data_IF_589407774147
#
_entry.id   IF_589407774147
#
_cell.length_a   1.000
_cell.length_b   1.000
_cell.length_c   1.000
_cell.angle_alpha   90.00
_cell.angle_beta   90.00
_cell.angle_gamma   90.00
#
_symmetry.space_group_name_H-M   'P 1'
#
loop_
_entity.id
_entity.type
_entity.pdbx_description
1 polymer ?
#
# COMPACT_ATOMS: atom_id res chain seq x y z
N UNK A 1 36.28 -5.24 -60.63
CA UNK A 1 36.20 -3.91 -60.05
C UNK A 1 34.46 -4.01 -59.70
N UNK A 2 34.33 -4.79 -58.29
CA UNK A 2 32.97 -4.94 -57.24
C UNK A 2 32.76 -3.94 -56.20
N UNK A 3 31.23 -3.52 -55.80
CA UNK A 3 31.40 -2.71 -55.05
C UNK A 3 31.25 -3.48 -53.67
N UNK A 4 31.48 -3.02 -52.73
CA UNK A 4 31.67 -3.87 -51.34
C UNK A 4 30.33 -3.68 -50.74
N UNK A 5 28.89 -3.26 -50.44
CA UNK A 5 27.96 -2.68 -49.40
C UNK A 5 28.25 -2.90 -47.71
N UNK A 6 28.15 -1.54 -47.76
CA UNK A 6 28.62 -0.86 -46.01
C UNK A 6 26.84 -0.83 -45.64
N UNK A 7 26.37 -1.61 -45.14
CA UNK A 7 24.66 -1.32 -45.03
C UNK A 7 24.37 -2.35 -43.52
N UNK A 8 25.53 -2.64 -42.70
CA UNK A 8 24.98 -3.45 -41.31
C UNK A 8 25.06 -2.65 -40.21
N UNK A 9 25.91 -1.62 -40.03
CA UNK A 9 26.25 -1.39 -38.95
C UNK A 9 25.32 -0.12 -38.16
N UNK A 10 24.21 0.46 -38.71
CA UNK A 10 23.55 1.11 -38.72
C UNK A 10 21.77 0.85 -37.98
N UNK A 11 21.77 0.14 -38.24
CA UNK A 11 19.94 -1.01 -37.89
C UNK A 11 20.40 -1.07 -36.33
N UNK A 12 21.52 -1.91 -35.63
CA UNK A 12 21.74 -2.41 -34.58
C UNK A 12 21.88 -1.27 -33.17
N UNK A 13 22.39 -0.55 -33.43
CA UNK A 13 22.53 1.14 -32.44
C UNK A 13 21.17 1.57 -32.38
N UNK A 14 20.34 1.71 -33.60
CA UNK A 14 18.85 2.27 -32.76
C UNK A 14 17.89 1.30 -31.86
N UNK A 15 17.98 -0.08 -32.17
CA UNK A 15 17.39 -1.17 -31.61
C UNK A 15 17.59 -1.27 -29.76
N UNK A 16 19.05 -0.89 -29.36
CA UNK A 16 20.02 -0.94 -28.67
C UNK A 16 19.62 0.62 -27.76
N UNK A 17 19.94 1.57 -28.43
CA UNK A 17 19.33 2.63 -27.82
C UNK A 17 17.81 2.90 -27.39
N UNK A 18 16.76 2.17 -28.50
CA UNK A 18 15.50 2.00 -27.74
C UNK A 18 15.02 1.52 -26.59
N UNK A 19 15.66 0.11 -26.58
CA UNK A 19 15.85 -0.52 -25.23
C UNK A 19 16.28 0.04 -24.15
N UNK A 20 17.69 0.66 -24.35
CA UNK A 20 17.68 1.04 -23.22
C UNK A 20 17.23 2.86 -22.51
N UNK A 21 16.80 3.67 -23.39
CA UNK A 21 15.78 4.18 -22.90
C UNK A 21 14.24 3.93 -22.18
N UNK A 22 13.97 2.56 -23.09
CA UNK A 22 12.35 1.90 -22.31
C UNK A 22 12.77 1.73 -20.78
N UNK A 23 14.03 1.11 -20.95
CA UNK A 23 14.57 0.72 -19.39
C UNK A 23 14.43 1.58 -18.37
N UNK A 24 15.07 2.62 -18.86
CA UNK A 24 15.21 3.49 -17.62
C UNK A 24 13.80 4.39 -17.52
N UNK A 25 12.60 4.28 -18.37
CA UNK A 25 11.98 4.97 -17.82
C UNK A 25 10.71 4.28 -17.32
N UNK A 26 11.12 2.65 -17.18
CA UNK A 26 10.50 1.58 -15.98
C UNK A 26 10.74 1.45 -14.80
N UNK A 27 12.14 1.98 -14.67
CA UNK A 27 12.89 2.46 -13.46
C UNK A 27 12.30 3.71 -12.54
N UNK A 28 12.18 4.70 -13.25
CA UNK A 28 10.95 5.82 -12.87
C UNK A 28 10.09 5.88 -12.00
N UNK A 29 9.13 4.83 -13.06
CA UNK A 29 7.46 4.88 -12.09
C UNK A 29 7.59 4.02 -10.53
N UNK A 30 8.91 3.57 -10.30
CA UNK A 30 8.94 2.89 -9.11
C UNK A 30 9.06 4.09 -7.64
N UNK A 31 9.00 4.90 -7.76
CA UNK A 31 9.22 5.84 -6.87
C UNK A 31 7.86 6.99 -6.39
N UNK A 32 6.97 6.62 -6.65
CA UNK A 32 6.07 7.26 -6.53
C UNK A 32 5.57 6.96 -5.14
N UNK A 33 6.03 7.79 -4.29
CA UNK A 33 5.50 8.06 -2.72
C UNK A 33 3.65 7.71 -2.97
N UNK A 34 3.38 6.26 -2.41
CA UNK A 34 1.28 6.25 -2.94
C UNK A 34 1.14 6.93 -1.32
N UNK A 35 0.50 8.02 -1.76
CA UNK A 35 -0.08 9.07 -0.56
C UNK A 35 -0.45 8.10 0.54
N UNK A 36 -0.12 7.75 1.70
CA UNK A 36 -1.34 7.25 2.78
C UNK A 36 -2.60 8.34 2.73
N UNK A 37 -3.72 7.63 2.40
CA UNK A 37 -5.12 8.48 3.08
C UNK A 37 -4.80 9.48 4.36
N UNK A 38 -3.78 10.53 4.61
CA UNK A 38 -3.89 11.09 5.46
C UNK A 38 -4.91 11.64 6.24
N UNK A 39 -6.15 10.32 7.15
CA UNK A 39 -7.05 11.06 7.51
C UNK A 39 -7.78 10.02 8.78
N UNK A 40 -6.96 9.02 9.28
CA UNK A 40 -7.44 8.35 10.35
C UNK A 40 -6.82 9.27 11.50
N UNK A 41 -7.34 10.18 11.93
CA UNK A 41 -7.38 10.83 13.10
C UNK A 41 -7.39 9.92 14.10
N UNK A 42 -6.34 9.05 14.79
CA UNK A 42 -6.01 8.70 16.05
C UNK A 42 -7.54 8.42 16.65
N UNK A 43 -7.83 7.23 16.76
CA UNK A 43 -8.35 6.84 17.84
C UNK A 43 -9.49 7.39 18.23
N UNK A 44 -10.71 8.16 17.09
CA UNK A 44 -11.56 8.48 17.84
C UNK A 44 -12.72 7.19 18.07
N UNK A 45 -13.37 6.89 18.73
CA UNK A 45 -14.45 6.34 19.29
C UNK A 45 -15.42 5.66 18.23
N UNK A 46 -16.05 7.30 17.39
CA UNK A 46 -16.47 7.03 16.13
C UNK A 46 -16.25 7.87 14.72
N UNK A 47 -15.01 7.63 14.33
CA UNK A 47 -14.49 8.06 13.22
C UNK A 47 -15.78 8.60 12.13
N UNK A 48 -16.28 9.52 12.05
CA UNK A 48 -17.96 9.93 11.33
C UNK A 48 -19.10 8.63 11.44
N UNK A 49 -18.92 7.62 12.25
CA UNK A 49 -20.00 7.06 12.29
C UNK A 49 -21.44 7.63 13.27
N UNK A 50 -22.13 7.55 12.54
CA UNK A 50 -23.91 8.08 13.37
C UNK A 50 -24.52 7.03 14.30
N UNK A 51 -24.43 5.45 14.21
CA UNK A 51 -24.80 4.57 14.26
C UNK A 51 -24.05 3.30 15.30
N UNK A 52 -23.31 3.16 14.96
CA UNK A 52 -22.03 2.19 15.62
C UNK A 52 -20.89 2.80 16.07
N UNK A 53 -20.17 2.78 16.99
CA UNK A 53 -18.95 3.11 17.86
C UNK A 53 -19.31 3.10 19.21
N UNK A 54 -18.19 4.10 19.63
CA UNK A 54 -17.78 3.89 21.02
C UNK A 54 -15.85 3.66 22.04
N UNK A 55 -16.14 3.36 23.33
CA UNK A 55 -14.89 3.52 23.75
C UNK A 55 -15.18 2.19 24.44
N UNK A 56 -14.51 1.23 24.19
CA UNK A 56 -14.26 -0.12 24.65
C UNK A 56 -12.66 -0.33 24.36
N UNK A 57 -11.92 0.09 25.49
CA UNK A 57 -10.23 -0.21 24.91
C UNK A 57 -10.09 -1.72 25.48
N UNK A 58 -9.36 -2.92 24.83
CA UNK A 58 -8.73 -3.92 25.38
C UNK A 58 -7.45 -4.24 24.81
N UNK A 59 -6.84 -4.88 26.22
CA UNK A 59 -5.77 -5.67 25.64
C UNK A 59 -5.06 -6.12 24.63
N UNK A 60 -4.65 -5.66 23.63
CA UNK A 60 -4.73 -6.36 22.15
C UNK A 60 -3.86 -7.47 21.95
N UNK A 61 -2.79 -7.75 22.90
CA UNK A 61 -1.79 -9.08 23.12
C UNK A 61 -2.93 -9.78 23.66
N UNK A 62 -3.66 -9.90 24.54
CA UNK A 62 -4.60 -10.83 24.83
C UNK A 62 -5.55 -10.69 23.82
N UNK A 63 -6.29 -10.41 23.09
CA UNK A 63 -6.92 -10.59 21.97
C UNK A 63 -6.06 -11.01 20.94
N UNK A 64 -4.81 -11.14 20.33
CA UNK A 64 -4.26 -11.26 19.28
C UNK A 64 -4.09 -12.97 19.64
N UNK A 65 -3.41 -13.28 21.12
CA UNK A 65 -3.45 -14.56 21.50
C UNK A 65 -4.27 -15.50 21.49
N UNK A 66 -5.69 -14.98 21.30
CA UNK A 66 -6.48 -16.37 20.91
C UNK A 66 -6.50 -17.03 19.38
N UNK A 67 -5.70 -16.34 18.78
CA UNK A 67 -5.14 -16.97 17.30
C UNK A 67 -3.82 -17.61 16.96
N UNK A 68 -3.78 -18.98 17.38
CA UNK A 68 -2.59 -19.57 17.29
C UNK A 68 -2.30 -19.80 15.44
N UNK A 69 -2.82 -19.80 14.62
CA UNK A 69 -2.91 -19.84 13.49
C UNK A 69 -1.92 -18.51 12.46
N UNK A 70 -2.70 -17.49 13.07
CA UNK A 70 -1.82 -15.82 12.49
C UNK A 70 -1.01 -15.00 13.07
N UNK A 71 -0.30 -15.10 12.45
CA UNK A 71 1.16 -13.89 13.23
C UNK A 71 0.59 -12.69 13.99
N UNK A 72 1.19 -13.30 15.21
CA UNK A 72 0.88 -12.58 16.72
C UNK A 72 1.48 -11.36 16.23
N UNK A 73 2.91 -10.87 15.38
CA UNK A 73 2.86 -9.60 15.24
C UNK A 73 2.22 -8.63 14.29
N UNK A 74 1.67 -9.31 13.21
CA UNK A 74 0.80 -9.05 12.11
C UNK A 74 -0.34 -8.25 13.08
N UNK A 75 -0.93 -9.22 13.67
CA UNK A 75 -2.56 -9.23 14.31
C UNK A 75 -2.24 -7.35 15.41
N UNK A 76 -1.06 -7.33 16.01
CA UNK A 76 -0.62 -6.23 17.21
C UNK A 76 -0.47 -5.21 16.57
N UNK A 77 -0.03 -5.41 15.28
CA UNK A 77 0.54 -4.14 14.07
C UNK A 77 -0.89 -3.77 13.76
N UNK A 78 -1.83 -4.66 13.14
CA UNK A 78 -2.97 -4.34 12.76
C UNK A 78 -3.39 -3.41 13.37
N UNK A 79 -4.22 -4.21 14.75
CA UNK A 79 -4.90 -3.96 15.76
C UNK A 79 -4.53 -2.54 16.58
N UNK A 80 -3.43 -2.02 16.60
CA UNK A 80 -2.67 -1.15 17.15
C UNK A 80 -3.12 0.17 16.45
N UNK A 81 -3.00 0.20 14.95
CA UNK A 81 -2.95 0.92 13.64
C UNK A 81 -4.35 1.06 13.15
N UNK A 82 -5.24 0.28 12.83
CA UNK A 82 -6.30 0.45 12.60
C UNK A 82 -7.41 1.32 13.95
N UNK A 83 -7.57 0.35 14.97
CA UNK A 83 -8.23 0.55 16.17
C UNK A 83 -8.22 1.52 17.50
N UNK A 84 -6.16 1.21 17.70
CA UNK A 84 -5.85 1.68 19.12
C UNK A 84 -6.30 0.57 19.61
N UNK A 85 -6.35 -0.31 19.76
CA UNK A 85 -7.44 -1.37 20.27
C UNK A 85 -8.61 -1.27 21.46
N UNK A 86 -9.46 -0.57 20.32
CA UNK A 86 -10.55 0.22 20.97
C UNK A 86 -11.55 -1.14 20.11
N UNK A 87 -11.91 -2.26 20.88
CA UNK A 87 -13.02 -3.14 20.51
C UNK A 87 -14.48 -2.33 19.80
N UNK A 88 -14.90 -1.41 20.06
CA UNK A 88 -15.77 -0.56 19.17
C UNK A 88 -15.32 0.39 18.32
N UNK A 89 -13.80 0.63 18.16
CA UNK A 89 -13.58 1.12 17.12
C UNK A 89 -14.71 1.76 15.80
N UNK A 90 -14.66 2.48 15.15
CA UNK A 90 -15.61 2.58 13.90
C UNK A 90 -15.15 3.75 12.94
N UNK A 91 -14.53 3.41 11.10
CA UNK A 91 -14.41 5.09 10.29
C UNK A 91 -15.40 4.51 9.39
N UNK A 92 -15.97 5.72 9.15
CA UNK A 92 -16.88 6.16 8.05
C UNK A 92 -15.72 6.35 6.56
N UNK A 93 -15.58 5.47 5.35
CA UNK A 93 -14.69 5.82 4.60
C UNK A 93 -15.56 6.65 3.23
N UNK A 94 -14.85 7.17 3.00
CA UNK A 94 -14.74 8.04 1.52
C UNK A 94 -15.81 7.42 0.49
N UNK A 95 -15.93 6.85 0.19
CA UNK A 95 -16.94 5.66 -0.49
C UNK A 95 -18.02 5.75 0.17
N UNK A 96 -18.22 5.79 1.38
CA UNK A 96 -19.90 5.81 2.10
C UNK A 96 -19.86 4.44 2.67
N UNK A 97 -18.66 3.33 2.85
CA UNK A 97 -18.85 2.06 3.64
C UNK A 97 -18.12 2.45 5.32
N UNK A 98 -18.50 1.46 5.70
CA UNK A 98 -18.28 1.65 7.49
C UNK A 98 -17.28 0.41 7.77
N UNK A 99 -16.16 1.02 8.61
CA UNK A 99 -15.10 -0.22 8.66
C UNK A 99 -15.21 -0.24 10.50
N UNK A 100 -15.96 -1.49 11.05
CA UNK A 100 -15.88 -2.16 12.42
C UNK A 100 -15.10 -2.66 13.38
#
# INVERSE_FOLDING_TARGET
FWPVRVEVATFKMKAVLALATLFVAVLAVQAMPIGEPSHLVNGSANGGCSTCGGSDPVNIDSWCSQYSGWSQECCRCIAQHESGGNAHACNKNTDGSTDV
#
